data_IF_109751874049
#
_entry.id   IF_109751874049
#
_cell.length_a   1.000
_cell.length_b   1.000
_cell.length_c   1.000
_cell.angle_alpha   90.00
_cell.angle_beta   90.00
_cell.angle_gamma   90.00
#
_symmetry.space_group_name_H-M   'P 1'
#
loop_
_entity.id
_entity.type
_entity.pdbx_description
1 polymer ?
#
# COMPACT_ATOMS: atom_id res chain seq x y z
N UNK A 1 92.34 47.75 -13.25
CA UNK A 1 91.79 46.66 -12.12
C UNK A 1 90.76 47.06 -11.59
N UNK A 2 90.66 48.62 -10.94
CA UNK A 2 89.47 48.80 -10.06
C UNK A 2 87.96 48.81 -11.19
N UNK A 3 87.88 49.26 -12.27
CA UNK A 3 87.12 49.34 -13.18
C UNK A 3 85.99 47.92 -13.52
N UNK A 4 86.79 46.86 -13.77
CA UNK A 4 86.45 45.54 -13.82
C UNK A 4 86.37 44.63 -12.54
N UNK A 5 86.76 45.45 -11.56
CA UNK A 5 86.21 44.72 -10.37
C UNK A 5 84.64 45.32 -9.53
N UNK A 6 84.63 46.63 -10.19
CA UNK A 6 83.35 47.67 -10.29
C UNK A 6 82.10 46.72 -10.76
N UNK A 7 82.15 46.49 -12.20
CA UNK A 7 81.29 45.78 -13.19
C UNK A 7 80.93 44.58 -12.66
N UNK A 8 81.83 43.44 -12.35
CA UNK A 8 82.02 42.32 -11.07
C UNK A 8 80.68 42.21 -10.22
N UNK A 9 81.24 43.51 -9.23
CA UNK A 9 80.17 43.88 -8.23
C UNK A 9 78.89 44.03 -8.44
N UNK A 10 78.81 45.13 -9.24
CA UNK A 10 76.98 45.42 -9.90
C UNK A 10 76.38 43.57 -10.34
N UNK A 11 77.13 42.86 -11.18
CA UNK A 11 76.39 41.74 -11.85
C UNK A 11 76.30 40.67 -10.42
N UNK A 12 76.89 40.51 -9.80
CA UNK A 12 76.55 39.69 -8.55
C UNK A 12 75.74 40.38 -7.45
N UNK A 13 75.36 41.69 -7.63
CA UNK A 13 74.29 42.40 -6.83
C UNK A 13 72.82 41.91 -7.13
N UNK A 14 73.16 42.09 -8.84
CA UNK A 14 71.55 42.07 -9.57
C UNK A 14 71.66 40.75 -9.62
N UNK A 15 72.55 39.60 -10.07
CA UNK A 15 71.80 38.25 -9.76
C UNK A 15 71.77 37.49 -8.59
N UNK A 16 72.36 38.45 -7.19
CA UNK A 16 71.44 37.99 -5.67
C UNK A 16 69.76 38.56 -5.79
N UNK A 17 69.80 39.48 -6.49
CA UNK A 17 68.48 40.63 -6.53
C UNK A 17 67.54 39.72 -7.10
N UNK A 18 67.95 39.05 -8.78
CA UNK A 18 66.79 38.12 -9.07
C UNK A 18 66.70 36.83 -8.21
N UNK A 19 67.53 36.26 -7.51
CA UNK A 19 67.52 35.10 -6.98
C UNK A 19 66.56 35.36 -5.66
N UNK A 20 66.24 36.61 -4.95
CA UNK A 20 65.48 36.91 -3.80
C UNK A 20 64.37 37.10 -4.32
N UNK A 21 64.30 37.71 -5.04
CA UNK A 21 62.76 38.00 -5.98
C UNK A 21 62.17 37.01 -6.43
N UNK A 22 62.80 35.40 -6.96
CA UNK A 22 62.22 34.65 -7.08
C UNK A 22 61.89 33.43 -6.35
N UNK A 23 63.11 33.64 -5.16
CA UNK A 23 62.63 32.94 -3.76
C UNK A 23 61.55 33.46 -2.97
N UNK A 24 61.51 34.87 -3.49
CA UNK A 24 60.47 34.83 -2.38
C UNK A 24 59.05 35.26 -2.99
N UNK A 25 58.54 34.76 -4.65
CA UNK A 25 57.64 34.58 -5.51
C UNK A 25 57.15 33.22 -5.19
N UNK A 26 58.52 32.29 -5.07
CA UNK A 26 58.19 31.05 -4.83
C UNK A 26 57.29 30.59 -3.51
N UNK A 27 58.23 31.03 -2.48
CA UNK A 27 57.72 31.23 -1.47
C UNK A 27 56.14 31.67 -1.06
N UNK A 28 55.64 32.78 -1.28
CA UNK A 28 54.40 33.41 -1.67
C UNK A 28 53.30 31.91 -2.24
N UNK A 29 54.05 31.93 -3.46
CA UNK A 29 52.71 30.71 -4.25
C UNK A 29 52.48 29.37 -3.58
N UNK A 30 53.69 29.17 -2.61
CA UNK A 30 53.87 27.60 -1.81
C UNK A 30 53.10 27.96 -0.48
N UNK A 31 52.71 29.23 0.18
CA UNK A 31 52.52 29.90 1.44
C UNK A 31 50.53 29.76 0.69
N UNK A 32 50.22 30.22 -0.40
CA UNK A 32 49.26 30.50 -0.54
C UNK A 32 48.36 28.93 -1.16
N UNK A 33 49.57 28.31 -1.79
CA UNK A 33 48.95 26.89 -1.95
C UNK A 33 48.88 25.67 -0.74
N UNK A 34 49.29 25.83 0.42
CA UNK A 34 49.21 25.44 1.36
C UNK A 34 47.84 25.37 1.87
N UNK A 35 47.61 27.34 2.20
CA UNK A 35 46.60 27.69 2.74
C UNK A 35 45.38 26.79 2.11
N UNK A 36 45.36 27.54 0.80
CA UNK A 36 44.44 26.37 0.12
C UNK A 36 44.31 25.27 0.27
N UNK A 37 44.88 24.32 0.20
CA UNK A 37 45.08 23.13 0.61
C UNK A 37 44.61 22.48 1.91
N UNK A 38 44.83 23.38 3.15
CA UNK A 38 44.27 23.47 4.40
C UNK A 38 42.92 23.56 4.35
N UNK A 39 42.47 24.67 4.12
CA UNK A 39 41.25 24.80 3.77
C UNK A 39 40.22 23.92 3.16
N UNK A 40 40.57 23.28 2.53
CA UNK A 40 40.28 22.13 1.54
C UNK A 40 40.18 20.80 2.29
N UNK A 41 41.08 20.64 2.95
CA UNK A 41 41.22 19.62 4.07
C UNK A 41 40.10 19.84 5.32
N UNK A 42 40.27 20.80 5.77
CA UNK A 42 39.53 21.22 6.95
C UNK A 42 38.07 21.34 6.44
N UNK A 43 37.48 21.35 5.11
CA UNK A 43 35.95 21.42 4.90
C UNK A 43 35.77 20.14 4.30
N UNK A 44 36.38 19.29 3.56
CA UNK A 44 36.33 17.75 4.03
C UNK A 44 36.15 16.83 5.16
N UNK A 45 37.12 17.14 6.16
CA UNK A 45 36.72 16.67 7.55
C UNK A 45 35.31 17.17 7.67
N UNK A 46 35.51 18.41 7.91
CA UNK A 46 33.73 19.22 8.57
C UNK A 46 32.68 17.94 7.78
N UNK A 47 32.86 18.16 6.51
CA UNK A 47 31.68 17.20 5.60
C UNK A 47 31.44 15.62 6.21
N UNK A 48 33.02 15.52 6.32
CA UNK A 48 32.91 13.98 6.98
C UNK A 48 32.63 13.87 8.06
N UNK A 49 32.40 14.67 8.83
CA UNK A 49 32.32 14.59 10.15
C UNK A 49 30.69 14.65 10.36
N UNK A 50 30.25 15.34 9.37
CA UNK A 50 28.82 15.77 9.52
C UNK A 50 28.05 14.31 8.84
N UNK A 51 28.25 13.80 7.97
CA UNK A 51 28.19 12.46 7.52
C UNK A 51 27.94 11.45 8.38
N UNK A 52 29.09 11.21 9.10
CA UNK A 52 29.38 10.45 9.85
C UNK A 52 28.52 10.67 11.24
N UNK A 53 27.68 12.09 11.82
CA UNK A 53 26.93 12.18 12.68
C UNK A 53 25.75 11.62 12.32
N UNK A 54 25.26 12.25 11.01
CA UNK A 54 24.30 11.87 10.20
C UNK A 54 23.49 10.50 10.50
N UNK A 55 24.39 9.84 9.72
CA UNK A 55 24.87 7.95 9.94
C UNK A 55 24.65 7.56 11.16
N UNK A 56 25.28 8.38 12.21
CA UNK A 56 25.30 7.48 13.57
C UNK A 56 23.48 8.25 14.17
N UNK A 57 23.23 9.22 13.90
CA UNK A 57 21.70 9.84 14.14
C UNK A 57 21.20 8.83 13.63
N UNK A 58 21.15 8.26 12.69
CA UNK A 58 20.20 7.35 11.81
C UNK A 58 19.92 6.40 12.21
N UNK A 59 21.04 5.02 12.74
CA UNK A 59 21.68 4.44 12.69
C UNK A 59 20.98 4.16 14.48
N UNK A 60 21.13 5.33 15.57
CA UNK A 60 20.60 5.64 16.51
C UNK A 60 18.69 5.34 16.55
N UNK A 61 18.70 6.30 15.92
CA UNK A 61 17.04 5.99 15.38
C UNK A 61 16.39 4.52 15.30
N UNK A 62 16.91 4.12 14.19
CA UNK A 62 16.52 2.51 13.67
C UNK A 62 16.63 1.87 14.99
N UNK A 63 17.62 1.75 15.29
CA UNK A 63 17.84 1.14 16.64
C UNK A 63 16.93 1.26 17.98
N UNK A 64 16.55 2.39 17.94
CA UNK A 64 15.54 3.28 19.07
C UNK A 64 13.90 2.54 19.04
N UNK A 65 13.79 2.41 17.61
CA UNK A 65 12.19 1.99 16.76
C UNK A 65 12.61 0.69 16.85
N UNK A 66 13.38 -0.44 16.55
CA UNK A 66 13.66 -1.55 16.62
C UNK A 66 13.34 -2.70 18.04
N UNK A 67 13.88 -1.28 18.72
CA UNK A 67 13.80 -1.78 20.44
C UNK A 67 12.34 -1.56 21.10
N UNK A 68 11.71 -0.50 20.56
CA UNK A 68 10.83 -0.06 20.84
C UNK A 68 9.48 -1.15 19.93
N UNK A 69 9.67 -1.55 19.28
CA UNK A 69 8.55 -2.64 18.37
C UNK A 69 9.49 -4.25 18.97
N UNK A 70 10.67 -4.69 19.51
CA UNK A 70 10.42 -5.37 20.59
C UNK A 70 10.16 -5.57 21.69
N UNK A 71 10.16 -4.41 22.19
CA UNK A 71 8.83 -3.99 23.60
C UNK A 71 7.69 -4.71 23.27
N UNK A 72 7.06 -3.85 22.29
CA UNK A 72 5.59 -3.95 21.79
C UNK A 72 5.48 -5.28 21.45
N UNK A 73 5.85 -6.34 20.75
CA UNK A 73 6.31 -7.38 20.33
C UNK A 73 6.01 -8.35 21.89
N UNK A 74 7.27 -8.12 22.76
CA UNK A 74 7.25 -9.06 24.28
C UNK A 74 5.97 -8.70 24.36
N UNK A 75 5.34 -7.17 24.78
CA UNK A 75 4.32 -6.89 25.74
C UNK A 75 2.90 -7.83 24.65
N UNK A 76 2.75 -8.00 23.34
CA UNK A 76 1.81 -8.61 22.73
C UNK A 76 1.84 -10.13 23.39
N UNK A 77 3.42 -11.05 23.33
CA UNK A 77 3.28 -12.10 23.55
C UNK A 77 3.10 -12.33 25.27
N UNK A 78 3.86 -11.63 25.87
CA UNK A 78 3.04 -11.85 27.14
C UNK A 78 1.28 -11.87 27.50
N UNK A 79 0.45 -10.75 26.96
CA UNK A 79 -0.49 -11.03 26.97
C UNK A 79 -1.08 -11.76 26.39
N UNK A 80 -0.77 -12.31 25.22
CA UNK A 80 -1.57 -13.39 24.59
C UNK A 80 -1.46 -14.79 25.41
N UNK A 81 -0.09 -14.83 26.26
CA UNK A 81 0.16 -15.81 27.12
C UNK A 81 -0.09 -15.94 28.58
N UNK A 82 -0.77 -15.10 28.57
CA UNK A 82 -1.97 -14.57 29.90
C UNK A 82 -2.83 -15.10 29.97
N UNK A 83 -3.61 -14.36 29.12
CA UNK A 83 -5.01 -14.63 28.15
C UNK A 83 -4.63 -16.53 28.16
N UNK A 84 -4.20 -16.84 27.71
CA UNK A 84 -3.52 -18.69 27.36
C UNK A 84 -4.20 -19.60 28.74
N UNK A 85 -3.01 -18.92 29.43
CA UNK A 85 -2.86 -19.59 30.77
C UNK A 85 -3.93 -19.21 31.79
N UNK A 86 -5.14 -18.24 31.65
CA UNK A 86 -6.21 -17.49 32.21
C UNK A 86 -6.71 -18.56 31.80
N UNK A 87 -7.28 -18.64 30.63
CA UNK A 87 -7.94 -19.72 29.87
C UNK A 87 -7.86 -21.66 29.70
N UNK A 88 -6.98 -21.77 30.60
CA UNK A 88 -6.45 -22.85 31.14
C UNK A 88 -5.97 -24.00 29.77
N UNK A 89 -5.18 -23.20 28.71
CA UNK A 89 -4.44 -23.82 27.63
C UNK A 89 -5.50 -23.92 26.66
N UNK A 90 -6.78 -23.53 27.16
CA UNK A 90 -7.69 -23.63 25.77
C UNK A 90 -7.98 -22.71 24.41
N UNK A 91 -7.31 -23.08 23.68
CA UNK A 91 -6.99 -22.39 22.28
C UNK A 91 -7.84 -21.74 21.44
N UNK A 92 -9.40 -22.84 21.92
CA UNK A 92 -10.61 -22.48 21.22
C UNK A 92 -11.12 -21.34 21.67
N UNK A 93 -11.26 -21.42 22.98
CA UNK A 93 -12.04 -20.13 23.50
C UNK A 93 -11.22 -18.64 23.51
N UNK A 94 -9.88 -19.07 23.51
CA UNK A 94 -8.88 -17.56 23.22
C UNK A 94 -8.96 -17.10 22.05
N UNK A 95 -8.83 -18.30 20.78
CA UNK A 95 -9.49 -17.74 19.62
C UNK A 95 -10.65 -16.91 19.63
N UNK A 96 -11.73 -17.63 19.98
CA UNK A 96 -12.88 -16.58 19.92
C UNK A 96 -12.91 -15.57 20.38
N UNK A 97 -12.39 -15.61 21.96
CA UNK A 97 -12.29 -14.10 22.79
C UNK A 97 -11.59 -12.64 21.82
N UNK A 98 -10.67 -13.67 21.31
CA UNK A 98 -9.63 -12.68 20.35
C UNK A 98 -10.52 -11.76 19.33
N UNK A 99 -11.20 -12.98 18.80
CA UNK A 99 -12.41 -12.73 17.50
C UNK A 99 -13.54 -11.98 17.97
N UNK A 100 -14.29 -11.79 18.96
CA UNK A 100 -15.54 -10.70 19.67
C UNK A 100 -14.01 -9.64 20.34
N UNK A 101 -13.21 -9.79 20.71
CA UNK A 101 -12.40 -8.34 21.36
C UNK A 101 -12.04 -7.73 19.95
N UNK A 102 -11.50 -8.34 19.17
CA UNK A 102 -11.24 -8.22 17.56
C UNK A 102 -12.32 -7.23 16.85
N UNK A 103 -13.39 -7.84 17.09
CA UNK A 103 -14.76 -6.93 16.68
C UNK A 103 -14.89 -8.01 15.04
N UNK A 104 -14.07 -8.90 14.63
CA UNK A 104 -14.43 -9.42 13.50
C UNK A 104 -15.94 -10.19 13.00
N UNK A 105 -16.44 -10.12 14.02
CA UNK A 105 -18.38 -10.77 13.53
C UNK A 105 -18.55 -9.23 13.60
N UNK A 106 -18.45 -8.14 14.10
CA UNK A 106 -19.09 -6.87 13.25
C UNK A 106 -18.96 -6.97 12.06
N UNK A 107 -17.36 -6.68 11.90
CA UNK A 107 -16.94 -6.99 9.89
C UNK A 107 -17.57 -7.65 9.34
N UNK A 108 -17.89 -8.98 9.64
CA UNK A 108 -18.27 -9.73 8.88
C UNK A 108 -20.06 -9.53 8.78
N UNK A 109 -20.73 -9.20 9.89
CA UNK A 109 -21.45 -9.00 9.63
C UNK A 109 -22.03 -7.41 8.90
N UNK A 110 -21.46 -6.31 9.02
CA UNK A 110 -21.32 -5.46 8.33
C UNK A 110 -21.18 -5.61 6.57
N UNK A 111 -20.12 -6.81 6.31
CA UNK A 111 -19.60 -6.96 4.82
C UNK A 111 -20.77 -7.44 4.27
N UNK A 112 -21.37 -8.37 5.00
CA UNK A 112 -22.59 -9.31 4.27
C UNK A 112 -23.75 -8.05 4.24
N UNK A 113 -23.87 -7.62 5.11
CA UNK A 113 -24.88 -6.35 5.08
C UNK A 113 -24.76 -5.43 3.45
N UNK A 114 -23.63 -4.74 3.37
CA UNK A 114 -23.53 -4.22 2.29
C UNK A 114 -23.28 -4.93 0.80
N UNK A 115 -22.62 -6.26 1.12
CA UNK A 115 -22.77 -7.30 0.04
C UNK A 115 -24.54 -7.51 -0.27
N UNK A 116 -25.52 -7.83 0.54
CA UNK A 116 -26.84 -7.89 0.25
C UNK A 116 -27.58 -6.99 -0.13
N UNK A 117 -27.13 -5.46 0.52
CA UNK A 117 -27.57 -4.06 0.00
C UNK A 117 -26.95 -4.21 -1.49
N UNK A 118 -26.19 -4.76 -1.96
CA UNK A 118 -25.63 -4.54 -3.49
C UNK A 118 -26.22 -5.06 -4.37
N UNK A 119 -26.88 -5.88 -4.04
CA UNK A 119 -27.78 -7.36 -4.56
C UNK A 119 -29.05 -6.88 -5.05
N UNK A 120 -29.97 -5.52 -4.16
CA UNK A 120 -30.97 -4.81 -4.72
C UNK A 120 -32.06 -6.10 -4.79
N UNK A 121 -32.50 -6.86 -4.58
CA UNK A 121 -33.19 -8.20 -5.18
C UNK A 121 -34.23 -7.36 -5.45
N UNK A 122 -34.59 -7.21 -6.64
CA UNK A 122 -36.51 -7.50 -7.12
C UNK A 122 -36.99 -8.36 -6.81
N UNK A 123 -37.89 -8.56 -5.86
CA UNK A 123 -38.80 -9.07 -4.82
C UNK A 123 -39.77 -8.88 -5.53
N UNK A 124 -40.63 -10.23 -6.45
CA UNK A 124 -41.79 -10.04 -7.02
C UNK A 124 -42.59 -10.34 -6.00
N UNK A 125 -43.67 -10.03 -5.02
CA UNK A 125 -44.11 -10.12 -3.91
C UNK A 125 -45.82 -11.49 -4.25
N UNK A 126 -45.55 -11.80 -4.77
CA UNK A 126 -46.25 -13.29 -4.69
C UNK A 126 -47.57 -12.93 -3.57
N UNK A 127 -48.42 -12.03 -3.70
CA UNK A 127 -50.11 -12.17 -3.13
C UNK A 127 -51.10 -12.97 -3.48
N UNK A 128 -50.46 -13.95 -2.73
CA UNK A 128 -52.18 -14.87 -3.42
C UNK A 128 -52.88 -14.28 -2.69
N UNK A 129 -54.08 -13.70 -3.50
CA UNK A 129 -55.21 -13.09 -2.89
C UNK A 129 -56.33 -13.90 -1.85
N UNK A 130 -56.09 -13.15 -0.95
CA UNK A 130 -56.87 -14.11 0.58
C UNK A 130 -58.73 -13.19 -0.48
N UNK A 131 -59.11 -13.56 -0.93
CA UNK A 131 -60.18 -12.87 -1.46
C UNK A 131 -61.60 -14.43 -1.78
N UNK A 132 -62.18 -14.73 -0.48
CA UNK A 132 -63.57 -15.10 -0.47
C UNK A 132 -64.29 -15.90 -1.14
N UNK A 133 -64.55 -17.38 -0.89
CA UNK A 133 -65.74 -17.76 -1.55
C UNK A 133 -65.37 -19.10 -2.58
N UNK A 134 -65.75 -20.08 -2.30
CA UNK A 134 -66.50 -21.47 -3.34
C UNK A 134 -65.46 -22.48 -3.45
N UNK A 135 -66.16 -23.52 -2.63
CA UNK A 135 -66.27 -25.12 -3.60
C UNK A 135 -65.56 -25.55 -4.73
N UNK A 136 -64.56 -26.10 -4.81
CA UNK A 136 -64.14 -27.45 -5.77
C UNK A 136 -63.33 -27.32 -6.69
N UNK A 137 -62.62 -28.18 -6.99
CA UNK A 137 -61.24 -28.18 -7.91
C UNK A 137 -60.03 -28.11 -7.83
N UNK A 138 -59.43 -29.03 -7.10
CA UNK A 138 -57.99 -28.52 -7.25
C UNK A 138 -56.94 -29.32 -8.40
N UNK A 139 -57.13 -29.82 -9.33
CA UNK A 139 -56.48 -29.74 -10.44
C UNK A 139 -56.20 -28.84 -11.79
N UNK A 140 -57.74 -28.56 -11.79
CA UNK A 140 -57.88 -27.38 -13.14
C UNK A 140 -56.91 -26.14 -12.62
N UNK A 141 -57.05 -25.63 -11.48
CA UNK A 141 -56.32 -24.57 -11.20
C UNK A 141 -54.94 -24.00 -11.42
N UNK A 142 -53.99 -25.68 -11.02
CA UNK A 142 -52.56 -25.66 -10.89
C UNK A 142 -52.07 -25.52 -12.72
N UNK A 143 -53.23 -26.37 -13.24
CA UNK A 143 -52.67 -26.42 -14.81
C UNK A 143 -52.94 -24.73 -15.80
N UNK A 144 -54.26 -24.13 -15.02
CA UNK A 144 -54.35 -22.36 -15.38
C UNK A 144 -53.39 -21.93 -15.05
N UNK A 145 -53.09 -22.14 -13.57
CA UNK A 145 -51.37 -21.13 -13.31
C UNK A 145 -50.16 -21.51 -14.05
N UNK A 146 -50.13 -23.34 -14.49
CA UNK A 146 -48.71 -23.19 -15.33
C UNK A 146 -48.87 -22.56 -16.49
N UNK A 147 -49.91 -22.28 -17.10
CA UNK A 147 -50.47 -21.96 -18.37
C UNK A 147 -50.47 -20.36 -18.47
N UNK A 148 -50.61 -19.66 -17.23
CA UNK A 148 -50.31 -18.55 -17.37
C UNK A 148 -48.92 -17.89 -16.99
N UNK A 149 -48.16 -19.14 -16.38
CA UNK A 149 -46.94 -18.75 -16.27
C UNK A 149 -45.75 -18.97 -17.03
N UNK A 150 -46.44 -19.73 -18.48
CA UNK A 150 -45.68 -19.56 -19.59
C UNK A 150 -45.17 -18.94 -20.26
N UNK A 151 -46.39 -18.17 -20.40
CA UNK A 151 -45.96 -16.17 -21.36
C UNK A 151 -44.84 -15.64 -20.42
N UNK A 152 -44.66 -15.44 -19.38
CA UNK A 152 -43.66 -14.27 -18.78
C UNK A 152 -42.07 -15.08 -18.63
N UNK A 153 -42.60 -16.38 -18.22
CA UNK A 153 -40.97 -17.51 -17.73
C UNK A 153 -40.37 -17.29 -19.46
N UNK A 154 -41.14 -17.41 -20.39
CA UNK A 154 -40.73 -17.22 -22.10
C UNK A 154 -39.81 -15.69 -22.30
N UNK A 155 -40.67 -14.93 -21.73
CA UNK A 155 -40.00 -13.91 -22.36
C UNK A 155 -38.72 -13.11 -21.33
N UNK A 156 -38.82 -13.21 -19.90
CA UNK A 156 -37.68 -13.50 -19.41
C UNK A 156 -36.24 -14.23 -19.26
N UNK A 157 -36.49 -15.60 -20.48
CA UNK A 157 -35.48 -16.07 -21.06
C UNK A 157 -34.84 -15.79 -22.06
N UNK A 158 -36.01 -15.36 -22.99
CA UNK A 158 -35.83 -14.43 -24.20
C UNK A 158 -34.48 -13.18 -24.01
N UNK A 159 -35.22 -12.51 -22.83
CA UNK A 159 -34.60 -11.20 -22.55
C UNK A 159 -33.61 -11.60 -21.81
N UNK A 160 -32.76 -12.38 -21.25
CA UNK A 160 -31.82 -12.91 -20.21
C UNK A 160 -30.51 -13.40 -21.16
N UNK A 161 -31.18 -14.13 -22.53
CA UNK A 161 -30.24 -15.20 -23.61
C UNK A 161 -30.79 -15.17 -24.42
N UNK A 162 -31.36 -14.28 -25.21
CA UNK A 162 -31.10 -14.09 -26.33
C UNK A 162 -31.56 -14.98 -27.54
N UNK A 163 -32.25 -16.31 -26.94
CA UNK A 163 -32.64 -17.29 -27.98
C UNK A 163 -33.92 -17.44 -28.13
N UNK A 164 -33.92 -17.32 -29.38
CA UNK A 164 -35.55 -17.50 -29.93
C UNK A 164 -35.77 -18.38 -30.04
N UNK A 165 -37.44 -18.89 -29.67
CA UNK A 165 -38.26 -19.74 -29.31
C UNK A 165 -38.07 -20.70 -30.59
N UNK A 166 -37.93 -22.47 -30.19
CA UNK A 166 -38.11 -23.00 -30.99
C UNK A 166 -39.51 -22.84 -32.36
N UNK A 167 -39.45 -23.68 -33.19
CA UNK A 167 -40.31 -23.31 -33.79
C UNK A 167 -41.98 -24.69 -34.03
N UNK A 168 -41.50 -25.25 -33.25
CA UNK A 168 -42.54 -26.69 -32.78
C UNK A 168 -43.61 -26.02 -31.72
N UNK A 169 -43.27 -24.85 -31.26
CA UNK A 169 -44.19 -24.42 -30.50
C UNK A 169 -45.53 -23.64 -31.57
N UNK A 170 -44.79 -22.60 -32.51
CA UNK A 170 -45.93 -22.12 -33.33
C UNK A 170 -47.08 -22.94 -33.82
N UNK A 171 -46.99 -24.11 -33.85
CA UNK A 171 -47.80 -25.33 -34.34
C UNK A 171 -48.97 -25.64 -33.18
N UNK A 172 -48.53 -25.84 -32.15
CA UNK A 172 -49.56 -25.64 -31.11
C UNK A 172 -51.18 -24.57 -31.02
N UNK A 173 -50.71 -23.79 -31.85
CA UNK A 173 -51.75 -22.33 -31.94
C UNK A 173 -52.94 -22.44 -32.83
N UNK A 174 -52.01 -23.57 -34.06
CA UNK A 174 -52.58 -23.83 -35.50
C UNK A 174 -54.09 -24.86 -35.29
N UNK A 175 -53.85 -26.07 -34.75
CA UNK A 175 -55.15 -26.81 -33.86
C UNK A 175 -56.43 -26.77 -33.25
N UNK A 176 -56.19 -25.45 -33.19
CA UNK A 176 -57.39 -24.76 -31.92
C UNK A 176 -58.10 -24.54 -33.39
N UNK A 177 -58.45 -24.29 -34.40
CA UNK A 177 -59.50 -23.93 -34.97
C UNK A 177 -59.87 -25.39 -36.20
N UNK A 178 -60.79 -26.30 -35.64
CA UNK A 178 -61.81 -26.83 -36.43
C UNK A 178 -62.64 -27.53 -35.35
#
# INVERSE_FOLDING_TARGET
MKEATFELCVHVQEANWELYKRQKEAEGLLYEQEKLAEGRRATSEAARFARQNEAEAELYAKKKEAEGLVAMTQAQKLYIASLLGALDGDYSALRDYLMINGGTYQDMARLNAEAVRGLQPNITVWTNGSGDGAEGGGAMKEMAGVYRMLPPLLKTVQEQTGIERPTWMARMTETAVV
#
